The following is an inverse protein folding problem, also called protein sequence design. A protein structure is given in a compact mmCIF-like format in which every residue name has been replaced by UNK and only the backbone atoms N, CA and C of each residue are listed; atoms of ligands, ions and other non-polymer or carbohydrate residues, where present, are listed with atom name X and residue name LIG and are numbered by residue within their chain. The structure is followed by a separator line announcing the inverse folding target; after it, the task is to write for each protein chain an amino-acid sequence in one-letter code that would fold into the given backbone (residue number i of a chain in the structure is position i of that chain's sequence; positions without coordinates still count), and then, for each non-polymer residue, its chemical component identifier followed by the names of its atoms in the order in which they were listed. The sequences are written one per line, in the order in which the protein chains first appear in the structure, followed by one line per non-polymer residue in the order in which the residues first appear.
data_IF_835599822300
#
_entry.id   IF_835599822300
#
_cell.length_a   1.000
_cell.length_b   1.000
_cell.length_c   1.000
_cell.angle_alpha   90.00
_cell.angle_beta   90.00
_cell.angle_gamma   90.00
#
_symmetry.space_group_name_H-M   'P 1'
#
loop_
_entity.id
_entity.type
_entity.pdbx_description
1 polymer ?
#
# COMPACT_ATOMS: atom_id res chain seq x y z
N UNK A 1 -14.83 16.02 68.64
CA UNK A 1 -14.63 15.15 67.10
C UNK A 1 -14.23 15.59 65.63
N UNK A 2 -12.21 15.87 65.66
CA UNK A 2 -11.92 16.79 64.72
C UNK A 2 -11.99 15.71 63.41
N UNK A 3 -12.42 16.08 62.44
CA UNK A 3 -12.21 15.39 61.01
C UNK A 3 -10.93 15.77 60.63
N UNK A 4 -10.20 14.96 60.44
CA UNK A 4 -8.69 15.21 59.23
C UNK A 4 -9.29 15.38 57.52
N UNK A 5 -9.09 15.97 56.92
CA UNK A 5 -9.18 16.19 55.54
C UNK A 5 -7.72 15.52 54.93
N UNK A 6 -7.85 13.79 54.35
CA UNK A 6 -6.97 14.05 53.87
C UNK A 6 -6.72 14.45 52.39
N UNK A 7 -5.72 15.66 52.07
CA UNK A 7 -5.55 16.17 50.42
C UNK A 7 -4.53 14.85 49.88
N UNK A 8 -5.26 14.43 49.01
CA UNK A 8 -4.64 13.45 47.41
C UNK A 8 -4.09 14.23 46.64
N UNK A 9 -2.79 14.24 46.93
CA UNK A 9 -2.13 15.07 45.71
C UNK A 9 -1.85 14.03 44.33
N UNK A 10 -2.55 14.12 43.31
CA UNK A 10 -2.26 13.15 42.11
C UNK A 10 -1.62 14.13 41.38
N UNK A 11 0.06 13.65 41.39
CA UNK A 11 0.87 13.86 40.68
C UNK A 11 0.87 13.04 39.06
N UNK A 12 0.90 14.18 38.26
CA UNK A 12 0.49 13.78 37.21
C UNK A 12 2.09 13.81 36.32
N UNK A 13 2.51 12.47 36.07
CA UNK A 13 3.95 12.37 35.31
C UNK A 13 3.67 12.40 33.75
N UNK A 14 4.18 13.31 33.73
CA UNK A 14 4.41 14.64 32.15
C UNK A 14 5.28 13.45 31.17
N UNK A 15 4.53 12.30 30.63
CA UNK A 15 5.44 11.38 29.99
C UNK A 15 6.20 12.49 28.81
N UNK A 16 7.71 12.72 28.56
CA UNK A 16 8.44 13.39 27.73
C UNK A 16 7.61 12.97 26.31
N UNK A 17 7.37 13.64 25.62
CA UNK A 17 7.11 13.37 24.64
C UNK A 17 8.15 12.66 23.82
N UNK A 18 8.52 11.67 22.97
CA UNK A 18 9.85 11.50 22.44
C UNK A 18 9.67 11.72 21.04
N UNK A 19 10.57 13.07 21.22
CA UNK A 19 10.85 13.45 18.91
C UNK A 19 10.82 12.18 18.53
N UNK A 20 10.29 11.55 17.63
CA UNK A 20 10.65 10.60 16.88
C UNK A 20 12.23 11.12 15.85
N UNK A 21 12.94 10.35 16.24
CA UNK A 21 14.56 10.63 15.49
C UNK A 21 13.57 10.94 14.11
N UNK A 22 14.19 11.97 13.24
CA UNK A 22 14.34 11.60 11.78
C UNK A 22 14.63 10.64 10.85
N UNK A 23 14.01 9.99 10.29
CA UNK A 23 14.09 9.13 9.83
C UNK A 23 15.03 9.17 8.76
N UNK A 24 15.83 8.04 8.38
CA UNK A 24 16.77 8.49 6.82
C UNK A 24 16.69 6.82 6.43
N UNK A 25 16.81 7.52 5.06
CA UNK A 25 17.26 6.01 4.14
C UNK A 25 18.44 6.26 2.95
N UNK A 26 19.07 5.17 2.93
CA UNK A 26 20.28 4.85 2.31
C UNK A 26 20.03 3.84 1.27
N UNK A 27 20.26 4.84 -0.07
CA UNK A 27 19.95 3.79 -1.18
C UNK A 27 20.73 1.94 -1.28
N UNK A 28 20.38 0.90 -1.38
CA UNK A 28 21.52 0.19 -1.31
C UNK A 28 21.59 -0.80 -3.30
N UNK A 29 20.16 -0.63 -3.51
CA UNK A 29 20.29 -1.28 -5.02
C UNK A 29 19.11 -0.98 -5.66
N UNK A 30 19.09 -1.77 -6.97
CA UNK A 30 17.50 -1.35 -7.79
C UNK A 30 18.01 -2.81 -9.07
N UNK A 31 16.72 -3.30 -9.64
CA UNK A 31 16.28 -4.39 -10.22
C UNK A 31 17.09 -3.90 -11.57
N UNK A 32 17.71 -5.69 -11.87
CA UNK A 32 18.38 -5.31 -13.33
C UNK A 32 16.87 -5.82 -14.01
N UNK A 33 15.96 -6.61 -13.80
CA UNK A 33 15.18 -7.17 -14.64
C UNK A 33 14.09 -6.27 -15.44
N UNK A 34 13.69 -6.53 -16.61
CA UNK A 34 12.78 -5.74 -17.48
C UNK A 34 11.78 -5.80 -16.97
N UNK A 35 11.33 -4.89 -16.60
CA UNK A 35 9.77 -4.83 -15.70
C UNK A 35 9.33 -4.14 -16.93
N UNK A 36 8.15 -3.60 -17.28
CA UNK A 36 7.28 -2.31 -17.89
C UNK A 36 6.16 -1.73 -17.18
N UNK A 37 6.42 -0.54 -16.82
CA UNK A 37 5.67 0.08 -15.58
C UNK A 37 4.72 -0.41 -14.47
N UNK A 38 6.00 -0.97 -13.56
CA UNK A 38 5.77 -1.64 -12.20
C UNK A 38 4.68 -0.96 -10.85
N UNK A 39 3.75 -1.48 -10.85
CA UNK A 39 2.60 -0.92 -10.21
C UNK A 39 2.82 -1.12 -8.49
N UNK A 40 1.85 -1.96 -7.90
CA UNK A 40 2.05 -2.08 -6.87
C UNK A 40 2.99 -3.64 -6.49
N UNK A 41 3.72 -3.40 -5.30
CA UNK A 41 4.73 -4.27 -5.28
C UNK A 41 4.28 -5.23 -3.89
N UNK A 42 3.83 -6.41 -2.92
CA UNK A 42 4.13 -6.81 -1.97
C UNK A 42 4.74 -8.36 -1.74
N UNK A 43 5.38 -8.03 -0.55
CA UNK A 43 5.65 -9.51 0.01
C UNK A 43 4.84 -10.64 0.24
N UNK A 44 5.30 -11.97 -0.19
CA UNK A 44 4.39 -13.54 -0.17
C UNK A 44 4.44 -13.16 1.83
N UNK A 45 3.29 -13.71 2.20
CA UNK A 45 3.35 -13.85 3.13
C UNK A 45 4.35 -14.72 4.37
N UNK A 46 4.89 -15.61 3.69
CA UNK A 46 6.18 -16.13 3.97
C UNK A 46 7.55 -15.26 3.84
N UNK A 47 7.47 -14.11 3.48
CA UNK A 47 8.61 -12.93 3.14
C UNK A 47 9.54 -13.47 2.15
N UNK A 48 9.43 -14.52 1.19
CA UNK A 48 10.44 -15.72 0.28
C UNK A 48 10.27 -14.63 -0.84
N UNK A 49 9.26 -14.18 -1.28
CA UNK A 49 9.27 -13.91 -2.41
C UNK A 49 8.71 -12.15 -2.50
N UNK A 50 8.80 -11.30 -3.46
CA UNK A 50 8.60 -10.13 -3.29
C UNK A 50 7.74 -10.08 -5.05
N UNK A 51 6.63 -10.14 -5.09
CA UNK A 51 5.49 -9.90 -6.00
C UNK A 51 5.07 -8.65 -6.12
N UNK A 52 5.32 -8.45 -7.80
CA UNK A 52 5.37 -7.43 -8.54
C UNK A 52 3.89 -7.07 -9.23
N UNK A 53 3.67 -6.09 -9.42
CA UNK A 53 2.33 -5.94 -10.49
C UNK A 53 2.92 -5.26 -11.82
N UNK A 54 3.32 -6.25 -12.64
CA UNK A 54 4.24 -5.67 -13.92
C UNK A 54 3.13 -5.62 -14.83
N UNK A 55 2.75 -3.96 -14.68
CA UNK A 55 1.77 -3.99 -15.26
C UNK A 55 1.50 -4.40 -17.00
N UNK A 56 2.74 -3.20 -17.47
CA UNK A 56 2.97 -3.09 -19.16
C UNK A 56 3.19 -4.39 -19.57
N UNK A 57 3.24 -5.39 -18.67
CA UNK A 57 3.14 -6.98 -19.33
C UNK A 57 2.19 -8.08 -19.32
N UNK A 58 1.63 -7.15 -18.37
CA UNK A 58 0.01 -7.65 -17.82
C UNK A 58 0.38 -9.21 -17.05
N UNK A 59 1.16 -8.87 -15.79
CA UNK A 59 1.09 -10.22 -15.25
C UNK A 59 1.83 -9.75 -13.72
N UNK A 60 1.81 -10.57 -12.40
CA UNK A 60 2.63 -10.76 -11.25
C UNK A 60 4.01 -11.21 -11.80
N UNK A 61 4.85 -10.32 -11.81
CA UNK A 61 6.26 -10.67 -12.02
C UNK A 61 6.90 -11.04 -9.92
N UNK A 62 7.56 -12.57 -10.12
CA UNK A 62 8.07 -13.25 -8.83
C UNK A 62 9.40 -12.52 -8.61
N UNK A 63 10.09 -11.63 -7.66
CA UNK A 63 11.46 -11.35 -7.93
C UNK A 63 11.55 -11.95 -5.91
N UNK A 64 12.88 -12.04 -5.89
CA UNK A 64 14.05 -12.53 -5.03
C UNK A 64 13.95 -11.26 -3.97
N UNK A 65 13.40 -11.26 -3.10
CA UNK A 65 13.53 -9.73 -2.26
C UNK A 65 14.42 -8.94 -2.28
N UNK A 66 15.75 -9.76 -1.81
CA UNK A 66 17.39 -9.77 -2.22
C UNK A 66 17.92 -9.13 -2.60
N UNK A 67 17.87 -10.03 -3.86
CA UNK A 67 18.92 -9.79 -4.71
C UNK A 67 17.80 -9.00 -5.79
N UNK A 68 16.45 -8.81 -6.02
CA UNK A 68 15.61 -8.28 -7.00
C UNK A 68 15.68 -9.31 -8.15
N UNK A 69 15.93 -10.18 -8.32
CA UNK A 69 16.14 -11.66 -9.67
C UNK A 69 15.00 -11.50 -9.61
N UNK A 70 14.67 -11.81 -10.65
CA UNK A 70 13.57 -12.41 -11.06
C UNK A 70 13.68 -13.70 -11.35
N UNK A 71 12.66 -14.64 -10.53
CA UNK A 71 12.63 -15.86 -10.06
C UNK A 71 10.87 -16.45 -11.18
N UNK A 72 10.57 -15.78 -11.56
CA UNK A 72 9.21 -16.23 -12.26
C UNK A 72 8.18 -15.10 -12.45
N UNK A 73 7.14 -15.82 -12.79
CA UNK A 73 6.04 -14.74 -13.15
C UNK A 73 4.77 -15.72 -13.37
N UNK A 74 3.20 -14.97 -12.89
CA UNK A 74 1.97 -15.67 -13.50
C UNK A 74 1.12 -14.61 -14.25
N UNK A 75 -0.37 -15.18 -14.72
CA UNK A 75 -1.30 -14.08 -14.86
C UNK A 75 -1.24 -13.29 -16.76
N UNK A 76 -0.16 -13.78 -17.13
CA UNK A 76 0.02 -13.18 -18.16
C UNK A 76 -0.35 -13.41 -19.37
N UNK A 77 -1.32 -14.45 -19.28
CA UNK A 77 -2.04 -15.23 -20.36
C UNK A 77 -3.61 -15.14 -20.14
N UNK A 78 -3.69 -14.92 -19.09
CA UNK A 78 -5.83 -14.09 -18.80
C UNK A 78 -6.01 -12.57 -17.92
N UNK A 79 -4.94 -12.01 -17.57
CA UNK A 79 -5.11 -10.82 -16.98
C UNK A 79 -4.40 -9.67 -18.45
N UNK A 80 -5.08 -8.40 -17.47
CA UNK A 80 -4.76 -7.38 -18.37
C UNK A 80 -4.65 -6.06 -17.71
N UNK A 81 -3.83 -5.26 -17.64
CA UNK A 81 -3.30 -4.51 -16.57
C UNK A 81 -3.33 -4.61 -15.31
N UNK A 82 -2.66 -5.38 -14.85
CA UNK A 82 -2.40 -6.06 -13.38
C UNK A 82 -1.59 -4.60 -12.31
N UNK A 83 -2.56 -4.22 -11.33
CA UNK A 83 -2.47 -3.45 -10.72
C UNK A 83 -1.67 -3.19 -9.17
N UNK A 84 -2.22 -4.59 -8.90
CA UNK A 84 -2.20 -4.77 -7.17
C UNK A 84 -2.20 -5.86 -6.75
N UNK A 85 -1.94 -6.40 -5.85
CA UNK A 85 -2.09 -8.14 -5.36
C UNK A 85 -2.07 -7.58 -4.08
N UNK A 86 -2.46 -8.38 -3.06
CA UNK A 86 -2.73 -8.60 -1.45
C UNK A 86 -3.12 -10.04 -1.26
N UNK A 87 -2.42 -10.77 0.06
CA UNK A 87 -2.85 -12.46 0.52
C UNK A 87 -3.84 -12.24 1.70
N UNK A 88 -4.41 -13.04 1.52
CA UNK A 88 -5.17 -13.85 2.94
C UNK A 88 -4.56 -14.07 3.84
N UNK A 89 -4.90 -14.60 5.07
CA UNK A 89 -4.10 -15.67 6.13
C UNK A 89 -4.27 -17.11 5.47
N UNK A 90 -5.04 -17.43 4.25
CA UNK A 90 -5.02 -18.67 4.26
C UNK A 90 -3.65 -18.62 2.58
N UNK A 91 -3.21 -17.97 2.32
CA UNK A 91 -2.10 -17.89 1.30
C UNK A 91 -2.86 -18.03 0.45
N UNK A 92 -4.25 -17.36 -0.24
CA UNK A 92 -4.57 -16.97 -1.64
C UNK A 92 -3.74 -15.36 -1.77
N UNK A 93 -3.90 -15.40 -3.35
CA UNK A 93 -3.52 -14.09 -3.86
C UNK A 93 -4.49 -13.48 -4.15
N UNK A 94 -5.09 -12.46 -3.82
CA UNK A 94 -5.56 -11.50 -4.61
C UNK A 94 -5.27 -10.38 -5.35
N UNK A 95 -5.55 -10.36 -6.83
CA UNK A 95 -5.05 -9.57 -7.66
C UNK A 95 -5.82 -8.83 -8.69
N UNK A 96 -6.08 -7.70 -8.59
CA UNK A 96 -6.21 -6.49 -9.70
C UNK A 96 -6.36 -6.61 -10.90
N UNK A 97 -6.96 -7.10 -11.65
CA UNK A 97 -7.01 -7.41 -12.92
C UNK A 97 -7.95 -6.15 -13.74
N UNK A 98 -7.58 -4.91 -13.66
CA UNK A 98 -7.98 -3.50 -13.82
C UNK A 98 -8.75 -3.84 -15.12
N UNK A 99 -8.24 -3.77 -16.57
CA UNK A 99 -9.03 -3.60 -17.71
C UNK A 99 -10.05 -4.47 -18.03
N UNK A 100 -9.41 -5.69 -16.82
CA UNK A 100 -11.07 -7.04 -16.98
C UNK A 100 -12.05 -6.42 -16.15
N UNK A 101 -11.92 -5.21 -15.19
CA UNK A 101 -13.24 -5.03 -14.23
C UNK A 101 -13.35 -6.00 -13.24
N UNK A 102 -12.13 -6.66 -12.66
CA UNK A 102 -12.38 -7.91 -11.87
C UNK A 102 -11.22 -7.92 -10.82
N UNK A 103 -11.70 -9.03 -9.82
CA UNK A 103 -10.32 -8.94 -8.81
C UNK A 103 -9.90 -10.79 -9.07
N UNK A 104 -8.93 -11.56 -9.33
CA UNK A 104 -8.81 -12.50 -9.46
C UNK A 104 -8.04 -13.21 -8.33
N UNK A 105 -8.13 -14.77 -7.87
CA UNK A 105 -8.54 -14.86 -6.59
C UNK A 105 -7.18 -16.24 -7.25
N UNK A 106 -6.08 -16.43 -6.66
CA UNK A 106 -5.28 -17.27 -6.85
C UNK A 106 -4.48 -18.40 -5.62
N UNK A 107 -5.07 -19.51 -5.92
CA UNK A 107 -4.20 -20.56 -4.82
C UNK A 107 -2.33 -20.50 -5.15
N UNK A 108 -1.36 -20.43 -4.15
CA UNK A 108 -0.11 -20.13 -4.32
C UNK A 108 0.48 -21.27 -3.67
N UNK A 109 1.33 -22.04 -4.87
CA UNK A 109 2.34 -23.02 -4.65
C UNK A 109 4.01 -22.69 -4.51
N UNK A 110 4.22 -21.85 -3.64
CA UNK A 110 5.45 -21.77 -3.89
C UNK A 110 5.43 -20.23 -4.94
N UNK A 111 6.15 -20.79 -6.22
CA UNK A 111 5.99 -19.47 -7.54
C UNK A 111 4.93 -20.08 -8.57
N UNK A 112 3.87 -20.85 -8.26
CA UNK A 112 3.03 -21.56 -9.24
C UNK A 112 1.56 -21.22 -8.90
N UNK A 113 0.66 -20.29 -9.43
CA UNK A 113 -0.53 -19.46 -8.72
C UNK A 113 -1.77 -20.86 -9.98
N UNK A 114 -2.62 -21.02 -9.07
CA UNK A 114 -4.07 -21.69 -10.09
C UNK A 114 -4.97 -20.58 -9.75
N UNK A 115 -5.73 -20.02 -10.75
CA UNK A 115 -6.67 -19.18 -10.71
C UNK A 115 -7.88 -19.96 -10.22
N UNK A 116 -8.43 -19.76 -9.24
CA UNK A 116 -9.38 -20.31 -8.15
C UNK A 116 -10.95 -19.92 -8.49
N UNK A 117 -10.47 -18.45 -8.38
CA UNK A 117 -11.83 -17.99 -8.40
C UNK A 117 -11.69 -16.01 -8.70
N UNK A 118 -12.96 -15.15 -9.01
CA UNK A 118 -12.76 -13.91 -9.24
C UNK A 118 -13.99 -12.92 -8.64
N UNK A 119 -13.87 -11.59 -8.27
CA UNK A 119 -15.03 -10.99 -7.55
C UNK A 119 -15.02 -9.73 -8.43
N UNK A 120 -16.43 -9.55 -9.13
CA UNK A 120 -16.55 -8.34 -10.05
C UNK A 120 -17.72 -7.42 -9.91
N UNK A 121 -18.29 -8.06 -8.94
CA UNK A 121 -19.86 -7.22 -8.47
C UNK A 121 -19.44 -5.92 -8.15
N UNK A 122 -19.98 -4.55 -8.70
CA UNK A 122 -20.11 -3.29 -8.59
C UNK A 122 -18.45 -2.93 -8.65
N UNK A 123 -17.60 -3.58 -9.15
CA UNK A 123 -16.11 -2.97 -9.47
C UNK A 123 -16.07 -2.83 -10.82
N UNK A 124 -15.28 -1.55 -11.13
CA UNK A 124 -14.95 -1.06 -12.58
C UNK A 124 -13.06 -0.60 -12.58
N UNK A 125 -12.21 -1.00 -13.09
CA UNK A 125 -11.24 -1.10 -12.98
C UNK A 125 -10.58 -1.07 -11.66
N UNK A 126 -10.25 -2.37 -10.65
CA UNK A 126 -9.67 -2.37 -9.74
C UNK A 126 -8.46 -1.52 -9.81
N UNK A 127 -8.01 -1.04 -9.23
CA UNK A 127 -6.43 -0.63 -8.69
C UNK A 127 -6.02 -0.94 -6.99
N UNK A 128 -6.81 -1.45 -6.01
CA UNK A 128 -6.42 -1.82 -4.85
C UNK A 128 -7.27 -2.65 -4.60
N UNK A 129 -6.52 -3.77 -4.01
CA UNK A 129 -7.45 -5.12 -3.20
C UNK A 129 -6.45 -5.41 -1.90
N UNK A 130 -7.01 -5.17 -0.84
CA UNK A 130 -6.94 -5.65 0.58
C UNK A 130 -7.71 -6.84 1.13
N UNK A 131 -6.95 -8.11 1.70
CA UNK A 131 -7.60 -9.07 2.32
C UNK A 131 -7.77 -8.67 3.55
N UNK A 132 -7.92 -8.40 4.63
CA UNK A 132 -8.47 -7.70 5.40
C UNK A 132 -8.48 -9.16 6.55
N UNK A 133 -7.78 -9.11 7.99
CA UNK A 133 -7.95 -9.76 8.94
C UNK A 133 -9.35 -10.58 9.04
N UNK A 134 -10.38 -9.26 8.97
CA UNK A 134 -11.55 -9.82 9.51
C UNK A 134 -12.33 -10.77 8.67
N UNK A 135 -11.37 -11.25 7.39
CA UNK A 135 -11.84 -12.49 6.40
C UNK A 135 -12.86 -11.45 5.38
N UNK A 136 -13.07 -10.27 5.17
CA UNK A 136 -13.36 -9.29 4.70
C UNK A 136 -12.31 -9.03 3.05
N UNK A 137 -12.91 -8.79 1.68
CA UNK A 137 -12.08 -8.44 0.55
C UNK A 137 -12.97 -7.14 0.24
N UNK A 138 -12.07 -5.97 0.75
CA UNK A 138 -11.92 -4.48 -0.05
C UNK A 138 -10.77 -4.36 -1.13
N UNK A 139 -11.99 -3.37 -1.91
CA UNK A 139 -11.53 -3.60 -3.48
C UNK A 139 -11.30 -1.97 -4.12
N UNK A 140 -10.55 -1.28 -4.22
CA UNK A 140 -10.99 0.05 -4.70
C UNK A 140 -11.43 0.41 -5.75
N UNK A 141 -12.36 0.72 -6.52
CA UNK A 141 -12.83 0.71 -7.84
C UNK A 141 -12.39 1.92 -8.76
N UNK A 142 -11.06 2.29 -9.17
CA UNK A 142 -10.85 3.46 -9.73
C UNK A 142 -11.69 3.97 -10.80
N UNK A 143 -12.41 2.99 -11.65
CA UNK A 143 -13.10 3.82 -12.58
C UNK A 143 -14.42 4.09 -12.19
N UNK A 144 -14.69 2.97 -11.07
CA UNK A 144 -16.38 3.40 -10.07
C UNK A 144 -16.37 4.44 -9.00
N UNK A 145 -15.09 4.71 -8.84
CA UNK A 145 -14.64 5.77 -7.62
C UNK A 145 -15.88 4.94 -6.30
N UNK A 146 -15.29 3.91 -6.38
CA UNK A 146 -16.12 3.57 -4.85
C UNK A 146 -15.03 2.01 -4.38
N UNK A 147 -15.48 1.88 -3.02
CA UNK A 147 -14.69 0.96 -2.39
C UNK A 147 -16.19 -0.38 -1.97
N UNK A 148 -15.58 -1.84 -2.94
CA UNK A 148 -16.61 -2.43 -2.60
C UNK A 148 -15.98 -3.68 -1.69
N UNK A 149 -16.74 -4.03 -0.49
CA UNK A 149 -16.38 -5.08 0.48
C UNK A 149 -17.07 -6.01 -0.04
N UNK A 150 -16.68 -7.37 -0.13
CA UNK A 150 -16.76 -8.60 -0.50
C UNK A 150 -16.39 -9.27 1.04
N UNK A 151 -17.74 -9.99 1.63
CA UNK A 151 -17.67 -11.45 2.39
C UNK A 151 -18.05 -13.00 1.61
N UNK A 152 -17.11 -14.04 1.95
CA UNK A 152 -17.32 -14.81 1.21
C UNK A 152 -17.76 -15.16 -0.25
N UNK A 153 -17.14 -14.05 -1.21
CA UNK A 153 -17.40 -13.85 -2.33
C UNK A 153 -18.37 -13.14 -2.66
N UNK A 154 -19.38 -12.99 -1.93
CA UNK A 154 -20.59 -12.05 -1.95
C UNK A 154 -19.92 -10.24 -1.87
N UNK A 155 -20.55 -8.88 -2.43
CA UNK A 155 -20.61 -7.67 -2.24
C UNK A 155 -21.46 -8.03 -1.15
N UNK A 156 -20.98 -7.06 0.21
CA UNK A 156 -22.13 -6.72 1.54
C UNK A 156 -22.16 -4.76 1.66
N UNK A 157 -20.87 -4.33 0.89
CA UNK A 157 -21.08 -3.46 1.41
C UNK A 157 -20.51 -2.47 0.75
N UNK A 158 -20.66 -1.21 0.44
CA UNK A 158 -20.23 -0.05 -0.82
C UNK A 158 -20.15 0.92 -0.33
N UNK A 159 -19.11 1.80 -0.46
CA UNK A 159 -18.85 3.03 -0.26
C UNK A 159 -18.45 4.04 -1.58
N UNK A 160 -19.21 5.07 -1.88
CA UNK A 160 -19.41 5.90 -3.10
C UNK A 160 -18.97 7.33 -3.36
N UNK A 161 -18.15 8.03 -4.15
CA UNK A 161 -18.10 9.36 -3.86
C UNK A 161 -16.61 9.88 -3.65
N UNK A 162 -15.86 8.55 -4.33
CA UNK A 162 -14.52 8.90 -4.11
C UNK A 162 -13.86 9.20 -5.50
N UNK A 163 -12.97 9.46 -5.73
CA UNK A 163 -12.38 9.86 -7.12
C UNK A 163 -11.28 9.49 -7.53
N UNK A 164 -11.04 8.40 -8.13
CA UNK A 164 -10.11 7.31 -8.91
C UNK A 164 -8.93 6.77 -7.18
N UNK A 165 -10.07 6.16 -6.31
CA UNK A 165 -9.23 5.78 -5.51
C UNK A 165 -8.35 4.31 -6.08
N UNK A 166 -6.94 3.92 -5.44
CA UNK A 166 -6.21 3.56 -5.92
C UNK A 166 -5.93 2.33 -5.17
N UNK A 167 -5.81 2.47 -3.72
CA UNK A 167 -5.00 1.74 -2.76
C UNK A 167 -6.13 1.95 -1.50
N UNK A 168 -5.46 0.30 -0.93
CA UNK A 168 -6.33 0.15 0.42
C UNK A 168 -5.07 -0.55 1.36
N UNK A 169 -4.78 0.05 2.56
CA UNK A 169 -3.38 -1.01 3.35
C UNK A 169 -4.56 -0.48 4.34
N UNK A 170 -3.89 -1.83 5.48
CA UNK A 170 -4.32 -2.01 6.74
C UNK A 170 -3.44 -1.41 7.97
N UNK A 171 -4.62 -0.64 8.76
CA UNK A 171 -3.50 0.12 9.61
C UNK A 171 -3.32 -0.77 11.13
N UNK A 172 -2.61 -0.68 11.87
CA UNK A 172 -2.24 -1.55 12.82
C UNK A 172 -3.33 -1.16 13.88
N UNK A 173 -4.52 -1.11 13.99
CA UNK A 173 -5.81 -0.84 14.60
C UNK A 173 -6.67 -1.63 13.92
N UNK A 174 -6.44 -2.07 12.94
CA UNK A 174 -7.52 -2.98 12.21
C UNK A 174 -8.32 -2.09 10.97
N UNK A 175 -8.44 -0.65 11.27
CA UNK A 175 -8.28 0.47 10.00
C UNK A 175 -8.04 0.09 8.95
N UNK A 176 -8.87 1.31 8.20
CA UNK A 176 -8.11 0.81 6.46
C UNK A 176 -7.34 2.40 6.05
N UNK A 177 -6.21 2.03 5.64
CA UNK A 177 -5.82 3.60 4.66
C UNK A 177 -6.16 3.28 3.52
N UNK A 178 -6.75 4.67 3.05
CA UNK A 178 -7.23 4.40 1.21
C UNK A 178 -6.61 5.66 0.38
N UNK A 179 -6.00 5.69 -0.63
CA UNK A 179 -5.49 6.54 -1.26
C UNK A 179 -6.70 6.83 -2.16
N UNK A 180 -7.26 7.98 -1.94
CA UNK A 180 -8.18 8.88 -2.53
C UNK A 180 -7.72 9.30 -3.82
N UNK A 181 -7.05 8.79 -4.49
CA UNK A 181 -5.98 9.68 -5.54
C UNK A 181 -6.19 10.69 -6.17
N UNK A 182 -7.20 10.61 -7.12
CA UNK A 182 -8.00 11.69 -7.65
C UNK A 182 -8.13 12.83 -7.02
N UNK A 183 -8.82 12.82 -5.54
CA UNK A 183 -8.67 14.24 -4.68
C UNK A 183 -7.47 14.20 -4.31
N UNK A 184 -6.07 13.78 -4.41
CA UNK A 184 -5.26 14.10 -3.31
C UNK A 184 -5.08 13.86 -2.25
N UNK A 185 -5.54 12.82 -1.72
CA UNK A 185 -5.78 13.02 0.13
C UNK A 185 -5.80 11.35 0.33
N UNK A 186 -4.99 10.70 1.31
CA UNK A 186 -5.58 9.78 2.20
C UNK A 186 -6.39 9.97 3.18
N UNK A 187 -7.13 8.64 3.19
CA UNK A 187 -8.41 8.58 4.04
C UNK A 187 -7.94 7.45 5.04
N UNK A 188 -7.81 7.37 6.59
CA UNK A 188 -8.63 6.25 7.35
C UNK A 188 -10.10 6.32 7.87
N UNK A 189 -10.21 4.97 7.41
CA UNK A 189 -11.91 4.48 7.36
C UNK A 189 -11.81 3.60 8.74
N UNK A 190 -12.74 3.12 9.17
CA UNK A 190 -13.42 2.00 9.68
C UNK A 190 -13.05 0.41 8.70
N UNK A 191 -13.16 -0.53 9.45
CA UNK A 191 -13.62 -1.21 8.55
C UNK A 191 -15.21 -1.34 8.18
N UNK A 192 -15.45 -0.62 8.81
CA UNK A 192 -17.54 -0.41 8.25
C UNK A 192 -17.58 1.03 7.51
N UNK A 193 -16.12 0.95 6.61
CA UNK A 193 -15.57 2.40 5.46
C UNK A 193 -16.38 3.76 6.42
N UNK A 194 -16.81 4.03 7.82
CA UNK A 194 -16.89 4.80 8.23
C UNK A 194 -15.39 5.81 8.36
N UNK A 195 -15.58 7.15 7.45
CA UNK A 195 -14.14 8.16 7.47
C UNK A 195 -13.99 8.62 8.74
N UNK A 196 -12.55 8.05 9.98
CA UNK A 196 -12.31 8.43 11.02
C UNK A 196 -11.12 9.80 10.59
N UNK A 197 -10.21 9.94 9.48
CA UNK A 197 -9.30 10.74 9.48
C UNK A 197 -9.04 11.14 7.54
N UNK A 198 -8.59 12.34 7.91
CA UNK A 198 -8.50 12.81 6.45
C UNK A 198 -6.70 13.46 6.30
N UNK A 199 -5.82 12.67 5.51
CA UNK A 199 -4.73 13.59 5.46
C UNK A 199 -4.62 13.96 3.77
N UNK A 200 -4.83 15.76 4.20
CA UNK A 200 -5.08 16.34 3.04
C UNK A 200 -3.66 16.68 2.28
N UNK A 201 -3.73 17.05 0.74
CA UNK A 201 -3.24 18.01 -0.33
C UNK A 201 -2.06 18.69 1.04
N UNK A 202 -3.37 20.00 1.19
CA UNK A 202 -2.61 21.31 1.85
C UNK A 202 -1.48 20.64 3.25
N UNK A 203 -1.56 19.87 3.52
CA UNK A 203 -0.83 19.65 4.79
C UNK A 203 0.63 18.86 3.96
N UNK A 204 0.30 18.02 3.33
CA UNK A 204 1.42 17.15 2.96
C UNK A 204 1.76 17.39 1.25
N UNK A 205 1.08 17.78 0.55
CA UNK A 205 1.27 18.18 -1.02
C UNK A 205 1.27 17.21 -1.68
N UNK A 206 0.16 16.23 -1.21
CA UNK A 206 -0.66 15.17 -2.24
C UNK A 206 -0.58 15.77 -3.65
N UNK A 207 -0.30 14.89 -4.62
CA UNK A 207 -0.48 15.12 -5.91
C UNK A 207 -0.68 13.60 -6.62
N UNK A 208 -1.65 12.80 -6.66
CA UNK A 208 -2.13 11.68 -7.08
C UNK A 208 -1.51 10.72 -6.42
N UNK A 209 -1.40 10.24 -5.27
CA UNK A 209 -1.45 9.16 -3.90
C UNK A 209 -1.92 7.69 -4.74
N UNK A 210 -0.47 7.02 -4.83
CA UNK A 210 -0.76 5.64 -5.17
C UNK A 210 -1.04 4.56 -4.42
N UNK A 211 -0.18 4.01 -3.95
CA UNK A 211 0.23 2.65 -3.27
C UNK A 211 0.82 2.94 -1.63
N UNK A 212 0.10 2.49 -0.54
CA UNK A 212 0.68 2.38 0.60
C UNK A 212 1.05 1.49 1.57
N UNK A 213 1.75 1.45 2.02
CA UNK A 213 2.15 0.88 3.13
C UNK A 213 2.44 0.99 4.72
N UNK A 214 2.40 0.66 5.92
CA UNK A 214 2.35 0.89 6.99
C UNK A 214 3.63 -0.03 7.73
N UNK A 215 4.79 0.95 8.70
CA UNK A 215 5.26 0.66 9.60
C UNK A 215 5.25 -0.37 10.84
N UNK A 216 5.90 -0.98 11.59
CA UNK A 216 5.39 -1.18 12.70
C UNK A 216 5.04 -0.42 13.66
N UNK A 217 5.46 1.13 13.92
CA UNK A 217 5.96 1.98 14.43
C UNK A 217 4.21 2.44 14.16
N UNK A 218 4.01 2.25 13.19
CA UNK A 218 1.96 3.30 12.67
C UNK A 218 2.59 4.21 11.56
N UNK A 219 4.07 4.42 11.69
CA UNK A 219 4.50 5.59 9.92
C UNK A 219 3.70 4.56 9.04
N UNK A 220 2.92 5.93 8.29
CA UNK A 220 2.24 5.79 6.70
C UNK A 220 3.48 6.00 5.56
N UNK A 221 3.38 5.11 5.02
CA UNK A 221 4.64 4.83 3.82
C UNK A 221 3.54 5.06 2.90
N UNK A 222 3.50 6.73 1.48
CA UNK A 222 3.18 6.64 0.78
C UNK A 222 3.67 7.55 -0.68
N UNK A 223 3.25 6.59 -1.83
CA UNK A 223 4.02 6.60 -3.17
C UNK A 223 3.30 8.15 -3.52
N UNK A 224 3.51 8.59 -4.08
CA UNK A 224 2.69 10.11 -4.57
C UNK A 224 3.61 10.43 -6.04
N UNK A 225 2.38 10.24 -6.82
CA UNK A 225 3.70 9.76 -8.44
C UNK A 225 3.75 10.99 -9.07
N UNK A 226 2.69 11.83 -8.75
CA UNK A 226 3.12 13.33 -9.67
C UNK A 226 4.00 14.57 -8.77
N UNK A 227 4.66 13.90 -7.78
CA UNK A 227 5.38 14.32 -6.75
C UNK A 227 7.21 13.65 -6.87
N UNK A 228 6.72 12.68 -7.98
CA UNK A 228 7.89 12.14 -8.00
C UNK A 228 8.65 12.16 -6.45
N UNK A 229 7.89 11.81 -5.23
CA UNK A 229 8.45 11.29 -3.98
C UNK A 229 7.53 9.95 -3.76
N UNK A 230 8.13 9.93 -2.13
CA UNK A 230 7.41 8.64 -1.43
C UNK A 230 7.74 9.55 -0.12
N UNK A 231 6.72 9.62 0.56
CA UNK A 231 6.66 10.47 1.88
C UNK A 231 6.50 9.59 3.16
N UNK A 232 7.33 9.60 4.30
CA UNK A 232 6.34 8.61 5.60
C UNK A 232 6.14 9.35 6.13
N UNK A 233 4.79 9.20 6.93
CA UNK A 233 3.84 9.94 7.73
C UNK A 233 4.10 8.95 9.01
N UNK A 234 4.69 10.17 10.10
CA UNK A 234 4.82 9.49 11.30
C UNK A 234 3.24 8.81 11.69
N UNK A 235 2.63 7.98 12.37
CA UNK A 235 1.99 8.14 13.25
C UNK A 235 0.57 9.64 14.21
N UNK A 236 1.81 10.43 14.60
CA UNK A 236 1.41 11.69 15.28
C UNK A 236 1.31 12.58 13.62
N UNK A 237 1.41 12.23 12.28
CA UNK A 237 1.11 13.30 11.83
C UNK A 237 1.89 13.63 11.05
N UNK A 238 3.28 13.76 11.61
CA UNK A 238 4.41 14.96 11.09
C UNK A 238 5.29 13.78 10.11
N UNK A 239 5.87 14.65 8.43
CA UNK A 239 6.32 13.91 7.76
C UNK A 239 8.14 14.09 8.37
N UNK A 240 8.15 12.61 8.38
CA UNK A 240 9.44 12.28 8.88
C UNK A 240 10.50 11.99 7.72
N UNK A 241 10.37 11.66 6.42
CA UNK A 241 11.35 11.16 5.56
C UNK A 241 10.06 11.89 4.03
N UNK A 242 11.21 12.02 3.15
CA UNK A 242 10.82 12.37 1.70
C UNK A 242 12.03 11.65 1.10
N UNK A 243 11.52 10.67 0.18
CA UNK A 243 12.16 10.23 -0.72
C UNK A 243 12.34 11.03 -2.18
N UNK A 244 13.01 11.12 -3.30
CA UNK A 244 12.79 11.89 -4.48
C UNK A 244 12.73 13.44 -4.47
N UNK A 245 12.71 13.71 -5.23
CA UNK A 245 13.04 15.80 -5.11
C UNK A 245 12.46 16.79 -6.04
N UNK A 246 10.62 16.04 -6.28
CA UNK A 246 10.17 16.65 -6.99
C UNK A 246 10.01 16.49 -8.47
N UNK A 247 10.98 15.79 -9.33
CA UNK A 247 11.29 15.89 -10.30
C UNK A 247 11.54 14.93 -10.66
N UNK A 248 10.82 14.12 -12.29
CA UNK A 248 11.20 12.88 -12.47
C UNK A 248 12.50 12.99 -13.07
N UNK A 249 13.44 11.57 -12.79
CA UNK A 249 15.38 11.39 -13.00
C UNK A 249 15.36 10.24 -12.54
N UNK A 250 16.15 9.47 -13.13
CA UNK A 250 16.73 8.24 -12.62
C UNK A 250 18.06 8.67 -11.65
N UNK A 251 17.93 7.87 -10.61
CA UNK A 251 19.28 7.60 -9.39
C UNK A 251 19.00 7.37 -8.35
N UNK A 252 20.26 7.21 -7.50
CA UNK A 252 19.69 7.08 -6.40
C UNK A 252 18.97 6.99 -5.56
N UNK A 253 18.57 8.56 -5.47
CA UNK A 253 17.73 9.22 -4.69
C UNK A 253 16.49 9.80 -5.58
N UNK A 254 16.07 9.46 -6.47
CA UNK A 254 15.59 10.31 -7.48
C UNK A 254 14.34 9.02 -8.43
N UNK A 255 13.05 9.32 -8.18
CA UNK A 255 12.34 8.96 -8.74
C UNK A 255 11.62 9.36 -10.08
N UNK A 256 10.41 8.60 -10.61
CA UNK A 256 10.00 8.79 -11.72
C UNK A 256 8.65 8.18 -11.72
N UNK A 257 7.25 9.00 -11.26
CA UNK A 257 6.11 8.75 -11.32
C UNK A 257 6.38 7.04 -10.20
N UNK A 258 6.97 7.24 -9.00
CA UNK A 258 7.02 6.11 -8.10
C UNK A 258 5.19 5.96 -7.89
N UNK A 259 5.01 4.04 -7.77
CA UNK A 259 3.71 3.94 -7.46
C UNK A 259 3.40 2.77 -6.24
N UNK A 260 4.46 2.04 -5.91
CA UNK A 260 4.16 0.56 -5.12
C UNK A 260 4.91 1.35 -3.98
N UNK A 261 5.05 0.78 -2.84
CA UNK A 261 5.75 1.10 -1.49
C UNK A 261 5.29 -0.61 -1.03
N UNK A 262 6.45 -0.97 -0.18
CA UNK A 262 6.15 -2.31 0.54
C UNK A 262 7.40 -1.94 1.81
N UNK A 263 7.20 -2.33 3.03
CA UNK A 263 7.94 -2.49 3.98
C UNK A 263 8.48 -3.58 4.68
N UNK A 264 9.51 -4.20 5.05
CA UNK A 264 9.67 -5.18 5.95
C UNK A 264 10.83 -4.93 7.13
N UNK A 265 10.51 -4.41 8.16
CA UNK A 265 11.73 -3.88 9.19
C UNK A 265 12.35 -2.62 9.15
N UNK A 266 13.39 -2.66 8.63
CA UNK A 266 14.29 -1.13 7.83
C UNK A 266 14.48 -1.65 6.76
N UNK A 267 14.29 -2.59 5.40
CA UNK A 267 13.81 -2.26 4.58
C UNK A 267 12.57 -1.73 3.62
N UNK A 268 12.87 -1.18 2.80
CA UNK A 268 11.87 -0.24 1.70
C UNK A 268 11.97 -0.78 0.65
N UNK A 269 10.84 -1.49 -0.15
CA UNK A 269 11.16 -1.24 -1.50
C UNK A 269 10.16 -0.71 -2.37
N UNK A 270 10.43 0.03 -3.44
CA UNK A 270 9.68 0.87 -4.05
C UNK A 270 9.31 0.82 -5.87
N UNK A 271 8.88 0.43 -6.15
CA UNK A 271 8.13 0.38 -7.28
C UNK A 271 8.29 1.98 -7.99
N UNK A 272 9.72 2.00 -8.84
CA UNK A 272 9.85 3.69 -9.63
C UNK A 272 9.97 3.06 -10.98
N UNK A 273 8.49 3.57 -10.94
CA UNK A 273 7.92 2.93 -12.61
C UNK A 273 7.81 3.68 -13.45
N UNK A 274 7.90 4.78 -14.08
CA UNK A 274 9.03 5.52 -14.85
C UNK A 274 10.08 5.16 -15.19
N UNK A 275 10.75 4.55 -14.58
CA UNK A 275 12.28 4.35 -14.75
C UNK A 275 11.97 2.34 -15.02
N UNK A 276 10.97 2.27 -14.96
CA UNK A 276 10.50 0.58 -15.33
C UNK A 276 11.54 -0.14 -14.37
N UNK A 277 11.97 -0.06 -12.91
CA UNK A 277 12.46 -0.81 -12.11
C UNK A 277 12.09 -0.89 -10.76
N UNK A 278 12.70 -1.75 -10.05
CA UNK A 278 12.15 -1.64 -8.52
C UNK A 278 13.82 -1.04 -7.66
N UNK A 279 13.34 -0.14 -6.77
CA UNK A 279 14.49 -0.16 -6.25
C UNK A 279 14.67 -0.38 -4.27
N UNK A 280 15.08 -0.45 -3.77
CA UNK A 280 15.78 -0.96 -2.23
C UNK A 280 16.22 0.02 -1.48
N UNK A 281 15.93 0.33 -0.97
CA UNK A 281 16.54 1.45 0.49
C UNK A 281 16.42 0.72 1.57
N UNK A 282 17.51 1.40 2.53
CA UNK A 282 17.88 0.79 4.13
C UNK A 282 17.16 1.78 4.82
N UNK A 283 16.19 1.89 5.75
CA UNK A 283 15.87 2.71 6.49
C UNK A 283 16.83 3.05 7.79
N UNK A 284 17.55 4.06 8.59
CA UNK A 284 17.99 4.19 9.42
C UNK A 284 17.93 5.74 10.42
#
# INVERSE_FOLDING_TARGET
MKLLLTTVFIVFLSCPAISAQPLKAVFEKESTVRLSNPHDLKLSPDGRYLMVSDVGNNRIAILDPDSLALLGHFGADHQSGTHDIDFDDQGLAYVADTHNNRVTIYRMQHKQATLIGELSESVRGPEGVLAHPNGRIYVAGAWSGNIVVFDQGKKIRELTGLSSPHDLELAANGDLWLADSGNDRILLLSAELDIKKELSREKYGFRGVRYLDTMEDGTLIAADKNTHSVKFIGADGTLRLQLGNGKASRGDYKLTTPEGVEVRGNQVWISDSGNDRIVRYLLQ
#
